data_IF_991529164495
#
_entry.id   IF_991529164495
#
_cell.length_a   1.000
_cell.length_b   1.000
_cell.length_c   1.000
_cell.angle_alpha   90.00
_cell.angle_beta   90.00
_cell.angle_gamma   90.00
#
_symmetry.space_group_name_H-M   'P 1'
#
loop_
_entity.id
_entity.type
_entity.pdbx_description
1 polymer ?
#
# COMPACT_ATOMS: atom_id res chain seq x y z
N UNK A 1 -13.39 -0.14 -7.52
CA UNK A 1 -13.43 0.56 -9.09
C UNK A 1 -14.11 1.12 -10.04
N UNK A 2 -14.03 0.24 -11.23
CA UNK A 2 -14.88 0.46 -12.31
C UNK A 2 -16.42 0.92 -11.76
N UNK A 3 -17.21 0.84 -10.88
CA UNK A 3 -18.45 1.04 -10.45
C UNK A 3 -18.53 2.14 -9.68
N UNK A 4 -17.85 2.63 -9.15
CA UNK A 4 -17.37 3.87 -8.32
C UNK A 4 -17.00 4.85 -9.50
N UNK A 5 -16.37 4.59 -10.13
CA UNK A 5 -15.79 5.56 -11.54
C UNK A 5 -16.57 5.90 -12.23
N UNK A 6 -17.47 4.91 -12.77
CA UNK A 6 -18.40 5.00 -13.96
C UNK A 6 -20.08 5.71 -12.92
N UNK A 7 -20.40 5.60 -11.83
CA UNK A 7 -21.28 6.33 -11.11
C UNK A 7 -20.59 7.84 -10.32
N UNK A 8 -19.65 8.02 -10.22
CA UNK A 8 -18.96 9.19 -9.34
C UNK A 8 -18.16 10.23 -10.03
N UNK A 9 -17.55 9.53 -11.14
CA UNK A 9 -16.53 9.81 -11.67
C UNK A 9 -15.00 10.11 -10.56
N UNK A 10 -15.09 9.40 -9.53
CA UNK A 10 -14.00 9.23 -8.37
C UNK A 10 -12.79 8.13 -8.90
N UNK A 11 -11.78 8.21 -9.06
CA UNK A 11 -10.50 7.13 -8.99
C UNK A 11 -10.36 6.84 -7.65
N UNK A 12 -10.75 5.51 -7.22
CA UNK A 12 -10.09 4.76 -5.80
C UNK A 12 -9.27 3.65 -6.10
N UNK A 13 -8.55 3.31 -5.22
CA UNK A 13 -7.05 2.11 -5.20
C UNK A 13 -7.63 0.92 -4.28
N UNK A 14 -7.01 0.05 -4.85
CA UNK A 14 -7.64 -1.33 -4.77
C UNK A 14 -8.14 -1.42 -3.19
N UNK A 15 -7.88 -0.87 -1.87
CA UNK A 15 -8.05 -0.65 -0.30
C UNK A 15 -9.40 0.10 -0.31
N UNK A 16 -9.46 1.22 -1.12
CA UNK A 16 -10.87 1.50 -1.23
C UNK A 16 -12.03 0.95 -2.02
N UNK A 17 -11.37 0.25 -2.65
CA UNK A 17 -12.20 -0.38 -3.37
C UNK A 17 -12.86 -1.87 -2.80
N UNK A 18 -12.13 -2.52 -1.79
CA UNK A 18 -12.55 -3.08 -0.74
C UNK A 18 -13.44 -2.18 0.14
N UNK A 19 -12.83 -1.44 0.81
CA UNK A 19 -13.60 -0.47 1.56
C UNK A 19 -15.19 0.06 0.77
N UNK A 20 -15.14 0.32 -0.29
CA UNK A 20 -16.75 0.21 -0.96
C UNK A 20 -17.47 -0.44 -1.15
N UNK A 21 -16.82 -1.84 -1.57
CA UNK A 21 -17.53 -2.83 -1.68
C UNK A 21 -17.91 -3.69 -0.33
N UNK A 22 -17.56 -3.17 0.49
CA UNK A 22 -17.62 -3.77 1.95
C UNK A 22 -19.22 -3.12 2.41
N UNK A 23 -19.07 -1.60 2.20
CA UNK A 23 -20.03 -0.87 2.14
C UNK A 23 -21.48 -1.31 1.71
N UNK A 24 -21.22 -1.45 0.42
CA UNK A 24 -22.13 -1.85 -0.92
C UNK A 24 -22.94 -2.90 0.25
N UNK A 25 -22.21 -3.81 0.58
CA UNK A 25 -22.80 -5.03 1.03
C UNK A 25 -23.74 -5.18 2.11
N UNK A 26 -22.82 -4.44 3.14
CA UNK A 26 -23.75 -3.82 4.07
C UNK A 26 -24.69 -3.00 4.25
N UNK A 27 -24.91 -2.10 3.54
CA UNK A 27 -25.73 -1.55 3.15
C UNK A 27 -26.59 -2.08 2.28
N UNK A 28 -26.71 -3.49 1.56
CA UNK A 28 -27.43 -3.56 0.68
C UNK A 28 -27.94 -3.07 -0.62
N UNK A 29 -26.41 -2.07 -0.85
CA UNK A 29 -27.23 -1.15 -1.90
C UNK A 29 -27.64 0.51 -1.44
N UNK A 30 -28.11 -0.14 -0.61
CA UNK A 30 -29.10 1.40 0.14
C UNK A 30 -28.40 2.25 0.93
N UNK A 31 -27.99 3.30 0.39
CA UNK A 31 -27.31 4.49 0.55
C UNK A 31 -27.42 5.64 1.39
N UNK A 32 -28.58 5.63 2.06
CA UNK A 32 -29.76 6.82 2.29
C UNK A 32 -29.46 7.00 3.72
N UNK A 33 -27.57 6.88 4.07
CA UNK A 33 -27.39 6.94 5.65
C UNK A 33 -26.19 7.56 5.43
N UNK A 34 -25.74 8.25 6.16
CA UNK A 34 -24.35 8.74 6.32
C UNK A 34 -23.65 8.01 6.52
N UNK A 35 -22.03 7.46 5.89
CA UNK A 35 -21.44 6.29 5.86
C UNK A 35 -20.06 6.79 5.36
N UNK A 36 -18.93 6.58 5.74
CA UNK A 36 -17.54 6.98 5.64
C UNK A 36 -16.45 5.74 5.29
N UNK A 37 -15.62 5.66 4.08
CA UNK A 37 -14.91 4.86 4.04
C UNK A 37 -13.63 5.60 3.92
N UNK A 38 -12.40 4.87 4.43
CA UNK A 38 -10.95 5.94 4.64
C UNK A 38 -10.44 5.30 3.04
N UNK A 39 -9.99 5.96 2.41
CA UNK A 39 -9.06 5.82 1.33
C UNK A 39 -7.61 5.78 1.93
N UNK A 40 -7.55 4.32 1.96
CA UNK A 40 -6.25 4.29 2.93
C UNK A 40 -4.53 4.89 2.46
N UNK A 41 -4.70 4.44 0.73
CA UNK A 41 -3.45 5.05 -0.11
C UNK A 41 -3.84 5.95 -1.34
N UNK A 42 -3.05 7.06 -1.63
CA UNK A 42 -3.15 7.62 -3.13
C UNK A 42 -3.24 6.62 -3.74
N UNK A 43 -3.97 6.34 -5.28
CA UNK A 43 -4.71 6.04 -6.41
C UNK A 43 -2.80 5.83 -6.90
N UNK A 44 -2.23 6.73 -7.08
CA UNK A 44 -1.04 6.87 -7.93
C UNK A 44 0.40 5.76 -7.41
N UNK A 45 0.14 5.07 -5.87
CA UNK A 45 0.61 3.78 -5.64
C UNK A 45 0.49 2.61 -6.13
N UNK A 46 -1.14 2.93 -6.81
CA UNK A 46 -1.37 1.51 -7.74
C UNK A 46 -1.97 1.28 -8.76
N UNK A 47 -0.89 2.19 -9.80
CA UNK A 47 -1.62 2.75 -11.03
C UNK A 47 -1.85 1.63 -12.16
N UNK A 48 -1.26 0.35 -12.39
CA UNK A 48 -1.42 -0.93 -12.76
C UNK A 48 -3.03 -1.54 -12.85
N UNK A 49 -3.01 -1.52 -11.25
CA UNK A 49 -4.29 -1.77 -10.97
C UNK A 49 -5.71 -0.97 -11.40
N UNK A 50 -5.21 0.43 -11.22
CA UNK A 50 -6.29 1.35 -11.67
C UNK A 50 -6.56 0.93 -13.80
N UNK A 51 -4.89 1.12 -14.34
CA UNK A 51 -5.32 0.98 -15.65
C UNK A 51 -6.20 -0.51 -16.18
N UNK A 52 -5.80 -1.71 -15.24
CA UNK A 52 -6.66 -2.88 -15.43
C UNK A 52 -8.50 -2.95 -15.49
N UNK A 53 -8.08 -2.23 -14.07
CA UNK A 53 -10.03 -1.82 -13.91
C UNK A 53 -10.49 -0.53 -14.61
N UNK A 54 -10.45 0.82 -14.63
CA UNK A 54 -10.91 1.77 -15.40
C UNK A 54 -10.43 2.04 -16.92
N UNK A 55 -8.91 1.52 -17.22
CA UNK A 55 -8.59 1.86 -18.31
C UNK A 55 -7.95 3.13 -18.17
N UNK A 56 -7.54 3.67 -17.36
CA UNK A 56 -6.64 5.11 -16.82
C UNK A 56 -5.42 4.72 -15.97
N UNK A 57 -5.02 5.89 -16.06
CA UNK A 57 -4.36 6.26 -15.13
C UNK A 57 -4.35 7.13 -14.45
N UNK A 58 -3.68 7.04 -12.80
CA UNK A 58 -4.06 8.25 -11.77
C UNK A 58 -3.00 9.54 -12.40
N UNK A 59 -2.98 10.66 -11.88
CA UNK A 59 -2.82 11.36 -11.75
C UNK A 59 -1.36 11.33 -10.94
N UNK A 60 0.03 11.48 -10.77
CA UNK A 60 0.62 11.26 -10.13
C UNK A 60 1.16 12.08 -9.18
N UNK A 61 1.15 12.52 -7.91
CA UNK A 61 1.45 13.35 -6.98
C UNK A 61 2.85 14.13 -7.06
N UNK A 62 3.26 15.36 -6.72
CA UNK A 62 4.55 16.23 -6.93
C UNK A 62 5.60 14.99 -5.92
N UNK A 63 5.15 14.95 -5.03
CA UNK A 63 5.98 14.34 -3.93
C UNK A 63 6.23 12.73 -4.00
N UNK A 64 5.64 12.03 -4.78
CA UNK A 64 6.18 11.23 -5.67
C UNK A 64 6.95 10.77 -6.59
N UNK A 65 6.17 11.68 -7.79
CA UNK A 65 7.03 12.12 -8.89
C UNK A 65 8.54 12.94 -8.48
N UNK A 66 8.63 13.21 -7.16
CA UNK A 66 10.07 14.13 -7.06
C UNK A 66 11.16 12.86 -6.19
N UNK A 67 10.21 11.67 -5.52
CA UNK A 67 10.59 10.96 -4.56
C UNK A 67 11.48 9.74 -5.58
N UNK A 68 10.71 9.46 -7.10
CA UNK A 68 11.06 8.37 -7.84
C UNK A 68 12.34 8.98 -8.96
N UNK A 69 12.96 10.08 -8.19
CA UNK A 69 13.96 10.78 -9.27
C UNK A 69 15.74 10.61 -8.12
N UNK A 70 15.06 10.30 -6.91
CA UNK A 70 16.20 10.25 -5.93
C UNK A 70 16.98 8.63 -5.90
N UNK A 71 18.05 8.73 -5.75
CA UNK A 71 18.71 7.54 -5.71
C UNK A 71 18.31 6.31 -4.17
N UNK A 72 17.99 5.73 -4.89
CA UNK A 72 17.81 4.39 -3.34
C UNK A 72 18.87 4.26 -2.14
N UNK A 73 18.85 4.13 -1.40
CA UNK A 73 19.89 4.18 -0.15
C UNK A 73 19.01 2.66 0.57
N UNK A 74 19.62 1.48 -0.44
CA UNK A 74 19.44 -0.20 0.18
C UNK A 74 20.19 -0.44 0.99
N UNK A 75 20.08 -1.23 1.82
CA UNK A 75 20.53 -2.23 2.91
C UNK A 75 20.25 -3.54 2.96
N UNK A 76 21.60 -4.32 2.53
CA UNK A 76 21.46 -6.11 2.85
C UNK A 76 21.57 -6.90 3.78
N UNK A 77 20.62 -7.57 4.33
CA UNK A 77 20.82 -8.55 5.67
C UNK A 77 20.71 -9.82 5.13
N UNK A 78 21.94 -10.34 4.53
CA UNK A 78 22.32 -11.69 4.13
C UNK A 78 22.19 -12.75 5.32
N UNK A 79 22.22 -12.61 6.47
CA UNK A 79 21.81 -13.57 7.64
C UNK A 79 20.76 -14.42 7.18
N UNK A 80 20.56 -15.26 7.49
CA UNK A 80 19.50 -16.12 7.52
C UNK A 80 17.95 -15.89 8.78
N UNK A 81 17.21 -16.00 8.20
CA UNK A 81 16.12 -15.84 9.48
C UNK A 81 16.22 -16.86 10.86
N UNK A 82 15.89 -16.76 11.94
CA UNK A 82 15.32 -18.01 12.45
C UNK A 82 13.95 -18.68 12.37
N UNK A 83 13.63 -20.06 12.63
CA UNK A 83 12.81 -20.24 12.51
C UNK A 83 11.80 -21.35 13.75
N UNK A 84 10.68 -20.53 14.11
CA UNK A 84 9.98 -20.98 15.31
C UNK A 84 9.52 -22.22 15.32
N UNK A 85 8.88 -22.48 16.25
CA UNK A 85 8.02 -23.53 16.89
C UNK A 85 7.29 -23.98 15.92
N UNK A 86 6.59 -23.24 15.08
CA UNK A 86 5.60 -23.62 13.96
C UNK A 86 6.02 -23.88 12.38
N UNK A 87 7.35 -23.48 12.83
CA UNK A 87 7.58 -23.53 10.99
C UNK A 87 7.84 -22.12 10.52
N UNK A 88 7.49 -20.94 11.50
CA UNK A 88 7.20 -19.47 10.59
C UNK A 88 8.99 -18.74 10.38
N UNK A 89 9.71 -18.29 9.60
CA UNK A 89 10.29 -17.35 9.48
C UNK A 89 10.43 -16.08 10.91
N UNK A 90 11.19 -16.08 11.77
CA UNK A 90 11.22 -15.06 12.47
C UNK A 90 12.96 -13.95 12.37
N UNK A 91 12.84 -13.12 12.88
CA UNK A 91 13.74 -11.86 12.57
C UNK A 91 14.77 -12.37 13.68
N UNK A 92 16.11 -13.37 13.53
CA UNK A 92 17.22 -14.12 13.77
C UNK A 92 18.04 -12.65 14.68
N UNK A 93 18.75 -13.25 15.66
CA UNK A 93 19.33 -12.25 16.45
C UNK A 93 20.60 -11.58 15.52
N UNK A 94 21.19 -12.68 14.68
CA UNK A 94 21.97 -11.69 13.49
C UNK A 94 21.74 -11.23 12.93
N UNK A 95 20.44 -10.93 11.94
CA UNK A 95 19.62 -9.84 11.24
C UNK A 95 19.23 -8.90 12.34
N UNK A 96 19.06 -9.28 13.32
CA UNK A 96 18.70 -7.49 14.26
C UNK A 96 20.02 -6.90 14.73
N UNK A 97 21.11 -7.71 14.89
CA UNK A 97 22.34 -6.94 15.54
C UNK A 97 23.07 -6.04 13.82
N UNK A 98 22.75 -6.51 12.72
CA UNK A 98 23.34 -6.06 11.53
C UNK A 98 22.32 -5.19 11.31
N UNK A 99 21.45 -5.15 11.64
CA UNK A 99 20.30 -3.84 11.25
C UNK A 99 20.78 -2.43 12.53
N UNK A 100 20.90 -3.23 13.86
CA UNK A 100 21.24 -2.03 14.76
C UNK A 100 22.91 -1.48 14.04
N UNK A 101 23.44 -1.95 13.91
CA UNK A 101 24.68 -1.17 13.40
C UNK A 101 24.90 -0.44 11.92
N UNK A 102 23.55 -0.81 10.88
CA UNK A 102 23.87 -0.19 9.80
C UNK A 102 23.05 1.53 10.33
N UNK A 103 21.64 0.82 11.27
CA UNK A 103 21.12 1.94 11.36
C UNK A 103 22.45 3.53 12.26
N UNK A 104 23.12 2.80 13.07
CA UNK A 104 24.32 2.92 13.97
C UNK A 104 25.20 4.36 12.97
N UNK A 105 25.38 4.03 12.26
CA UNK A 105 26.17 4.07 10.31
C UNK A 105 25.25 5.39 10.13
N UNK A 106 23.81 4.76 9.77
CA UNK A 106 22.97 6.00 9.48
C UNK A 106 23.10 7.36 9.87
N UNK A 107 23.24 7.71 11.14
CA UNK A 107 22.92 8.62 11.80
C UNK A 107 23.96 9.05 13.23
N UNK A 108 25.31 9.29 12.69
CA UNK A 108 26.27 9.63 13.39
C UNK A 108 26.21 11.06 14.38
#
# INVERSE_FOLDING_TARGET
MKEVYERYGVIIEPHGAVGWKTLEVYLKGNHNQLAVIDETADPAKFPDDIMKAIGRLPDIPENIRRQEKLDERMYHIDAAPDIDSVGSMVVSTEQYERVKAIIAEMFP
#
